data_IF_575650700945
#
_entry.id   IF_575650700945
#
_cell.length_a   1.000
_cell.length_b   1.000
_cell.length_c   1.000
_cell.angle_alpha   90.00
_cell.angle_beta   90.00
_cell.angle_gamma   90.00
#
_symmetry.space_group_name_H-M   'P 1'
#
loop_
_entity.id
_entity.type
_entity.pdbx_description
1 polymer ?
#
# COMPACT_ATOMS: atom_id res chain seq x y z
N UNK A 1 -40.30 21.38 54.30
CA UNK A 1 -40.70 20.53 54.06
C UNK A 1 -40.20 19.84 52.18
N UNK A 2 -39.52 21.41 51.58
CA UNK A 2 -39.01 21.16 50.87
C UNK A 2 -37.54 20.17 50.60
N UNK A 3 -36.78 19.95 51.80
CA UNK A 3 -35.77 19.30 52.28
C UNK A 3 -35.90 17.94 52.02
N UNK A 4 -37.04 17.43 52.36
CA UNK A 4 -37.30 15.61 51.84
C UNK A 4 -37.50 15.85 50.42
N UNK A 5 -37.92 16.87 49.37
CA UNK A 5 -38.21 16.81 48.45
C UNK A 5 -36.32 16.57 47.70
N UNK A 6 -35.87 17.34 47.82
CA UNK A 6 -34.24 17.85 47.57
C UNK A 6 -33.83 16.20 47.54
N UNK A 7 -33.93 15.83 48.88
CA UNK A 7 -33.07 14.29 49.17
C UNK A 7 -33.49 13.26 48.19
N UNK A 8 -34.80 13.04 47.95
CA UNK A 8 -35.57 12.32 46.84
C UNK A 8 -35.34 12.11 45.59
N UNK A 9 -34.61 13.49 44.98
CA UNK A 9 -34.32 13.78 43.56
C UNK A 9 -33.19 13.22 43.84
N UNK A 10 -31.89 13.36 44.44
CA UNK A 10 -30.72 13.45 44.38
C UNK A 10 -30.61 11.45 45.05
N UNK A 11 -31.50 10.87 45.36
CA UNK A 11 -31.18 9.80 45.49
C UNK A 11 -31.92 8.97 43.79
N UNK A 12 -32.81 9.48 43.14
CA UNK A 12 -33.18 8.85 41.98
C UNK A 12 -32.45 9.14 40.96
N UNK A 13 -31.57 10.27 41.22
CA UNK A 13 -30.47 10.77 40.15
C UNK A 13 -29.39 9.46 40.33
N UNK A 14 -29.00 9.57 41.83
CA UNK A 14 -28.03 8.43 41.80
C UNK A 14 -28.71 7.22 41.03
N UNK A 15 -29.44 6.44 41.52
CA UNK A 15 -30.50 5.16 41.08
C UNK A 15 -30.20 5.45 39.16
N UNK A 16 -30.19 6.54 38.95
CA UNK A 16 -30.27 6.50 37.58
C UNK A 16 -28.51 6.73 37.06
N UNK A 17 -28.13 7.10 37.43
CA UNK A 17 -26.25 7.14 37.39
C UNK A 17 -26.00 5.73 37.32
N UNK A 18 -26.45 4.98 38.35
CA UNK A 18 -25.83 3.19 38.54
C UNK A 18 -26.16 2.73 37.19
N UNK A 19 -27.97 2.75 36.86
CA UNK A 19 -28.65 2.18 35.96
C UNK A 19 -27.76 2.71 34.51
N UNK A 20 -27.03 3.66 34.35
CA UNK A 20 -26.22 3.92 33.00
C UNK A 20 -24.71 3.24 33.21
N UNK A 21 -24.33 3.50 34.17
CA UNK A 21 -23.47 2.43 34.64
C UNK A 21 -23.33 0.98 33.88
N UNK A 22 -24.09 0.19 34.42
CA UNK A 22 -24.57 -1.01 34.60
C UNK A 22 -25.19 -1.34 33.00
N UNK A 23 -25.92 -0.26 32.05
CA UNK A 23 -25.90 -0.32 31.04
C UNK A 23 -25.06 -0.16 29.97
N UNK A 24 -23.83 1.02 30.29
CA UNK A 24 -22.66 1.21 29.75
C UNK A 24 -21.82 0.03 29.44
N UNK A 25 -21.12 -0.84 30.90
CA UNK A 25 -21.26 -2.45 30.99
C UNK A 25 -21.52 -3.47 30.07
N UNK A 26 -22.77 -3.21 29.85
CA UNK A 26 -23.92 -4.34 29.25
C UNK A 26 -23.52 -4.04 27.75
N UNK A 27 -23.54 -2.81 27.38
CA UNK A 27 -22.91 -2.18 25.40
C UNK A 27 -21.63 -2.78 25.64
N UNK A 28 -20.71 -2.37 25.98
CA UNK A 28 -19.50 -2.79 26.58
C UNK A 28 -18.95 -4.35 26.09
N UNK A 29 -20.14 -5.45 26.63
CA UNK A 29 -20.05 -7.08 26.51
C UNK A 29 -20.60 -7.27 25.40
N UNK A 30 -21.11 -6.48 24.96
CA UNK A 30 -21.93 -6.78 24.01
C UNK A 30 -21.21 -6.12 22.51
N UNK A 31 -20.82 -5.25 22.29
CA UNK A 31 -19.16 -4.89 21.72
C UNK A 31 -18.65 -6.01 21.50
N UNK A 32 -17.60 -6.44 22.61
CA UNK A 32 -17.29 -7.24 22.70
C UNK A 32 -17.39 -8.52 22.12
N UNK A 33 -18.36 -8.89 22.30
CA UNK A 33 -19.08 -10.78 22.06
C UNK A 33 -19.41 -10.25 20.09
N UNK A 34 -19.78 -9.30 19.48
CA UNK A 34 -19.76 -8.75 18.61
C UNK A 34 -18.52 -8.70 17.75
N UNK A 35 -17.02 -8.15 18.15
CA UNK A 35 -16.20 -8.62 17.64
C UNK A 35 -15.28 -9.48 18.05
N UNK A 36 -15.41 -9.98 18.71
CA UNK A 36 -15.33 -11.79 18.77
C UNK A 36 -15.90 -12.71 17.39
N UNK A 37 -17.44 -12.34 17.33
CA UNK A 37 -18.18 -12.86 15.79
C UNK A 37 -17.50 -12.31 14.62
N UNK A 38 -17.08 -11.03 14.75
CA UNK A 38 -16.31 -10.32 13.26
C UNK A 38 -14.92 -11.32 13.37
N UNK A 39 -14.31 -11.57 14.44
CA UNK A 39 -12.74 -11.94 14.09
C UNK A 39 -13.05 -13.46 13.60
N UNK A 40 -14.02 -14.27 14.10
CA UNK A 40 -14.48 -15.40 13.82
C UNK A 40 -14.53 -15.64 12.30
N UNK A 41 -14.90 -15.00 11.90
CA UNK A 41 -16.10 -15.00 10.31
C UNK A 41 -14.96 -14.14 9.32
N UNK A 42 -14.05 -13.09 10.14
CA UNK A 42 -12.44 -12.70 9.71
C UNK A 42 -11.61 -13.95 8.92
N UNK A 43 -11.64 -14.68 10.18
CA UNK A 43 -10.29 -15.73 10.18
C UNK A 43 -11.22 -16.98 9.06
N UNK A 44 -12.16 -17.03 9.46
CA UNK A 44 -12.95 -18.21 8.02
C UNK A 44 -12.66 -17.55 6.73
N UNK A 45 -12.92 -16.55 6.47
CA UNK A 45 -13.01 -15.81 5.03
C UNK A 45 -11.28 -15.76 4.99
N UNK A 46 -10.21 -15.64 5.38
CA UNK A 46 -9.41 -16.20 5.42
C UNK A 46 -8.46 -17.11 5.11
N UNK A 47 -9.08 -18.36 5.61
CA UNK A 47 -8.81 -19.62 5.60
C UNK A 47 -9.08 -20.26 4.17
N UNK A 48 -10.46 -20.02 3.71
CA UNK A 48 -11.34 -19.97 2.41
C UNK A 48 -10.39 -19.26 1.72
N UNK A 49 -10.11 -18.23 1.63
CA UNK A 49 -9.14 -17.31 0.61
C UNK A 49 -8.04 -17.81 0.35
N UNK A 50 -7.12 -18.85 1.45
CA UNK A 50 -5.86 -18.86 1.59
C UNK A 50 -6.14 -20.42 0.76
N UNK A 51 -6.95 -20.87 1.04
CA UNK A 51 -6.84 -22.68 0.04
C UNK A 51 -7.32 -22.31 -0.93
N UNK A 52 -7.84 -21.33 -1.76
CA UNK A 52 -8.34 -21.11 -2.82
C UNK A 52 -6.94 -20.67 -3.54
N UNK A 53 -6.13 -20.06 -2.95
CA UNK A 53 -4.52 -19.34 -3.40
C UNK A 53 -3.97 -20.52 -3.62
N UNK A 54 -3.47 -21.41 -2.12
CA UNK A 54 -2.67 -22.71 -2.44
C UNK A 54 -2.94 -23.72 -3.72
N UNK A 55 -4.41 -23.94 -4.02
CA UNK A 55 -4.88 -24.73 -4.76
C UNK A 55 -4.47 -24.11 -5.86
N UNK A 56 -4.41 -22.97 -6.55
CA UNK A 56 -3.66 -22.48 -7.37
C UNK A 56 -2.44 -22.28 -7.75
N UNK A 57 -1.88 -22.31 -6.65
CA UNK A 57 -0.12 -22.51 -6.63
C UNK A 57 0.15 -24.16 -6.48
N UNK A 58 -0.65 -24.69 -6.50
CA UNK A 58 -0.34 -26.38 -6.53
C UNK A 58 0.85 -26.89 -5.61
N UNK A 59 1.63 -27.63 -5.79
CA UNK A 59 2.04 -28.78 -5.11
C UNK A 59 3.69 -27.66 -4.13
N UNK A 60 3.51 -26.93 -4.74
CA UNK A 60 4.34 -25.76 -3.76
C UNK A 60 4.03 -25.04 -2.97
N UNK A 61 2.80 -24.49 -2.84
CA UNK A 61 2.27 -23.80 -2.04
C UNK A 61 2.51 -23.83 -0.39
N UNK A 62 2.66 -24.88 -0.13
CA UNK A 62 3.25 -25.17 1.66
C UNK A 62 4.38 -24.26 1.47
N UNK A 63 5.18 -24.33 0.36
CA UNK A 63 6.14 -23.93 0.48
C UNK A 63 7.05 -22.41 0.44
N UNK A 64 5.80 -21.65 -0.06
CA UNK A 64 5.85 -20.47 -0.53
C UNK A 64 5.73 -19.61 0.44
N UNK A 65 6.58 -18.79 1.52
CA UNK A 65 6.77 -17.87 2.17
C UNK A 65 5.37 -16.76 1.79
N UNK A 66 4.84 -16.01 2.87
CA UNK A 66 3.53 -14.56 2.62
C UNK A 66 4.03 -13.94 1.38
N UNK A 67 5.55 -13.43 1.50
CA UNK A 67 6.04 -12.48 0.78
C UNK A 67 6.55 -12.75 -0.72
N UNK A 68 6.58 -14.08 -0.62
CA UNK A 68 6.84 -14.67 -1.61
C UNK A 68 5.06 -14.90 -2.39
N UNK A 69 4.38 -15.34 -1.83
CA UNK A 69 3.43 -15.25 -3.01
C UNK A 69 2.54 -14.53 -3.39
N UNK A 70 2.95 -13.19 -2.57
CA UNK A 70 2.07 -11.63 -3.42
C UNK A 70 3.33 -11.66 -4.88
N UNK A 71 4.04 -12.32 -5.04
CA UNK A 71 5.45 -12.14 -6.13
C UNK A 71 4.96 -13.02 -6.95
N UNK A 72 4.24 -14.30 -6.54
CA UNK A 72 3.63 -15.43 -7.71
C UNK A 72 2.69 -14.83 -7.98
N UNK A 73 1.92 -14.24 -7.18
CA UNK A 73 0.38 -13.62 -7.29
C UNK A 73 0.44 -13.32 -9.25
N UNK A 74 1.87 -11.56 -8.59
CA UNK A 74 1.86 -10.58 -9.71
C UNK A 74 2.21 -11.33 -10.78
N UNK A 75 3.14 -12.71 -10.58
CA UNK A 75 3.92 -12.99 -12.22
C UNK A 75 2.91 -14.14 -12.56
N UNK A 76 1.90 -14.66 -12.20
CA UNK A 76 0.87 -15.60 -12.16
C UNK A 76 -0.51 -15.07 -12.95
N UNK A 77 -0.49 -14.25 -12.06
CA UNK A 77 -2.25 -13.59 -12.29
C UNK A 77 -2.31 -12.26 -13.40
N UNK A 78 -1.02 -11.69 -13.31
CA UNK A 78 -1.06 -10.30 -14.04
C UNK A 78 -0.97 -11.19 -15.90
N UNK A 79 -1.88 -9.92 -16.30
CA UNK A 79 -2.20 -10.56 -17.90
C UNK A 79 -0.74 -10.24 -18.97
N UNK A 80 -0.92 -11.12 -19.76
CA UNK A 80 0.21 -11.32 -20.77
C UNK A 80 0.17 -10.32 -20.88
N UNK A 81 -0.33 -9.55 -21.51
CA UNK A 81 -0.07 -7.60 -21.55
C UNK A 81 0.65 -6.95 -20.64
N UNK A 82 0.14 -6.98 -19.53
CA UNK A 82 1.12 -6.50 -18.18
C UNK A 82 2.53 -7.38 -18.33
N UNK A 83 2.81 -8.74 -18.27
CA UNK A 83 3.71 -9.30 -18.09
C UNK A 83 4.65 -8.74 -19.59
N UNK A 84 4.41 -8.79 -20.82
CA UNK A 84 4.67 -7.88 -21.63
C UNK A 84 5.48 -6.65 -21.34
N UNK A 85 4.32 -5.75 -20.77
CA UNK A 85 5.29 -4.43 -20.16
C UNK A 85 6.08 -4.62 -19.29
N UNK A 86 6.39 -5.25 -18.33
CA UNK A 86 7.42 -5.41 -17.49
C UNK A 86 8.45 -5.75 -18.17
N UNK A 87 8.58 -6.86 -18.93
CA UNK A 87 9.52 -7.25 -19.75
C UNK A 87 10.08 -6.11 -20.45
N UNK A 88 9.32 -5.45 -21.50
CA UNK A 88 9.94 -4.15 -22.17
C UNK A 88 10.44 -2.89 -21.38
N UNK A 89 10.31 -3.14 -20.01
CA UNK A 89 10.30 -1.70 -19.05
C UNK A 89 11.83 -2.32 -18.25
N UNK A 90 11.94 -3.74 -18.32
CA UNK A 90 13.38 -4.02 -18.10
C UNK A 90 14.37 -4.37 -19.07
N UNK A 91 14.06 -3.87 -20.04
CA UNK A 91 14.88 -4.36 -21.61
C UNK A 91 15.08 -2.47 -21.21
N UNK A 92 14.16 -1.33 -21.41
CA UNK A 92 14.77 -0.04 -21.50
C UNK A 92 15.68 0.43 -20.41
N UNK A 93 15.38 -0.51 -18.81
CA UNK A 93 16.05 0.59 -18.14
C UNK A 93 17.49 -0.35 -18.02
N UNK A 94 17.37 -1.02 -18.65
CA UNK A 94 19.12 -1.88 -18.33
C UNK A 94 20.02 -0.96 -20.06
N UNK A 95 18.83 -1.39 -21.05
CA UNK A 95 19.84 0.17 -21.91
C UNK A 95 20.22 1.16 -21.68
N UNK A 96 19.32 2.08 -20.69
CA UNK A 96 19.50 3.18 -20.13
C UNK A 96 20.80 3.44 -19.02
N UNK A 97 20.80 2.15 -18.35
CA UNK A 97 21.96 1.83 -17.34
C UNK A 97 23.18 1.34 -18.52
N UNK A 98 23.15 0.96 -19.25
CA UNK A 98 24.57 0.85 -20.36
C UNK A 98 24.99 1.94 -20.78
N UNK A 99 23.57 2.74 -21.35
CA UNK A 99 24.43 4.37 -21.98
C UNK A 99 24.59 4.97 -21.15
N UNK A 100 24.10 4.85 -19.76
CA UNK A 100 24.32 5.56 -19.16
C UNK A 100 25.79 5.28 -18.58
N UNK A 101 26.51 4.28 -18.71
CA UNK A 101 27.77 4.22 -18.21
C UNK A 101 28.86 4.50 -19.69
N UNK A 102 27.93 3.78 -20.79
CA UNK A 102 29.24 3.59 -21.89
C UNK A 102 29.15 5.60 -22.33
N UNK A 103 28.10 6.25 -22.20
CA UNK A 103 27.92 7.48 -22.67
C UNK A 103 28.97 8.75 -22.22
N UNK A 104 29.53 8.29 -20.66
CA UNK A 104 30.12 9.24 -20.10
C UNK A 104 31.31 8.93 -20.44
N UNK A 105 31.67 7.99 -20.86
CA UNK A 105 33.06 7.95 -21.79
C UNK A 105 33.28 8.27 -23.34
N UNK A 106 31.83 8.70 -23.74
CA UNK A 106 32.07 9.85 -25.10
C UNK A 106 31.57 11.04 -24.95
N UNK A 107 33.01 11.46 -25.91
CA UNK A 107 33.60 13.06 -25.71
C UNK A 107 33.07 13.71 -26.99
N UNK A 108 31.96 14.77 -27.13
CA UNK A 108 31.78 15.01 -28.39
C UNK A 108 33.19 16.71 -28.75
N UNK A 109 32.82 16.91 -29.47
CA UNK A 109 34.04 18.50 -29.78
C UNK A 109 33.09 19.17 -30.17
N UNK A 110 33.11 20.63 -29.61
CA UNK A 110 31.87 21.63 -30.13
C UNK A 110 33.23 22.69 -30.98
N UNK A 111 32.23 23.35 -32.22
CA UNK A 111 32.62 24.37 -32.80
C UNK A 111 34.35 25.02 -31.62
N UNK A 112 34.24 25.22 -30.70
CA UNK A 112 35.13 26.20 -30.12
C UNK A 112 36.29 25.58 -29.71
N UNK A 113 36.41 24.12 -30.05
CA UNK A 113 36.96 23.43 -30.01
C UNK A 113 37.23 22.32 -28.05
N UNK A 114 36.23 23.08 -27.32
CA UNK A 114 36.16 22.37 -26.03
C UNK A 114 35.48 20.96 -26.04
N UNK A 115 35.63 20.06 -25.00
CA UNK A 115 35.12 18.92 -24.99
C UNK A 115 33.86 18.53 -24.15
N UNK A 116 33.05 18.28 -24.62
CA UNK A 116 31.69 17.55 -23.58
C UNK A 116 31.35 16.51 -23.77
N UNK A 117 31.03 15.52 -22.35
CA UNK A 117 30.20 14.42 -22.77
C UNK A 117 28.96 14.40 -23.39
N UNK A 118 29.05 12.99 -23.91
CA UNK A 118 27.13 12.94 -24.22
C UNK A 118 26.51 13.24 -23.48
N UNK A 119 26.64 12.25 -22.43
CA UNK A 119 25.58 12.69 -21.44
C UNK A 119 25.51 13.80 -21.04
N UNK A 120 26.43 15.28 -20.63
CA UNK A 120 26.19 16.40 -20.04
C UNK A 120 25.37 16.88 -21.66
N UNK A 121 25.92 16.63 -22.57
CA UNK A 121 25.05 17.07 -24.10
C UNK A 121 23.45 17.16 -24.17
N UNK A 122 23.74 16.06 -23.89
CA UNK A 122 21.80 15.64 -23.84
C UNK A 122 21.28 16.19 -22.36
N UNK A 123 21.89 16.48 -21.48
CA UNK A 123 21.38 16.95 -20.14
C UNK A 123 20.75 18.48 -20.79
N UNK A 124 22.13 19.21 -21.26
CA UNK A 124 21.98 20.79 -21.47
C UNK A 124 20.46 20.69 -22.74
N UNK A 125 20.38 19.91 -23.71
CA UNK A 125 19.43 19.79 -24.76
C UNK A 125 18.13 19.55 -23.95
N UNK A 126 17.89 19.00 -23.02
CA UNK A 126 16.70 18.55 -22.76
C UNK A 126 16.23 19.47 -21.66
N UNK A 127 17.34 20.54 -20.82
CA UNK A 127 16.86 21.48 -19.56
C UNK A 127 16.63 23.02 -20.82
N UNK A 128 16.86 23.06 -21.67
CA UNK A 128 16.93 24.04 -22.89
C UNK A 128 15.32 23.75 -23.02
N UNK A 129 15.03 22.76 -23.94
CA UNK A 129 13.80 22.11 -24.01
C UNK A 129 12.82 22.50 -23.09
N UNK A 130 13.07 22.21 -22.05
CA UNK A 130 11.86 22.19 -21.01
C UNK A 130 11.98 23.50 -20.33
N UNK A 131 12.62 24.54 -20.44
CA UNK A 131 12.85 25.64 -19.85
C UNK A 131 12.32 26.81 -21.00
N UNK A 132 11.95 25.90 -22.07
CA UNK A 132 11.22 26.80 -22.93
C UNK A 132 9.57 26.24 -23.47
N UNK A 133 9.16 25.45 -22.28
CA UNK A 133 7.66 24.71 -22.90
C UNK A 133 6.76 25.68 -21.76
N UNK A 134 6.37 26.27 -22.02
CA UNK A 134 4.82 27.25 -21.55
C UNK A 134 4.31 26.72 -20.07
N UNK A 135 4.60 27.26 -19.19
CA UNK A 135 3.71 26.83 -17.85
C UNK A 135 2.42 26.89 -17.98
N UNK A 136 1.73 26.26 -18.18
CA UNK A 136 0.03 25.98 -18.15
C UNK A 136 0.12 25.84 -16.75
#
# INVERSE_FOLDING_TARGET
MENNSIKKSESKLKELENKKAALNEKIKLERNKLNAKKRKERTKRLIEKGAVLESLQGSNAENLAPDQTLNWIRQNIASEKEKGLVRQLKITQDELKFFKRTAKQWTLTNDDGSKITVTEFIHQQWLSKNKQAPKN
#
